data_IF_801923181949
#
_entry.id   IF_801923181949
#
_cell.length_a   1.000
_cell.length_b   1.000
_cell.length_c   1.000
_cell.angle_alpha   90.00
_cell.angle_beta   90.00
_cell.angle_gamma   90.00
#
_symmetry.space_group_name_H-M   'P 1'
#
loop_
_entity.id
_entity.type
_entity.pdbx_description
1 polymer ?
#
# COMPACT_ATOMS: atom_id res chain seq x y z
N UNK A 1 17.45 -11.27 11.82
CA UNK A 1 16.00 -12.10 11.14
C UNK A 1 14.61 -10.61 11.30
N UNK A 2 13.91 -10.92 9.74
CA UNK A 2 12.76 -9.66 10.34
C UNK A 2 11.86 -10.42 11.15
N UNK A 3 11.66 -9.88 11.99
CA UNK A 3 10.80 -10.31 12.84
C UNK A 3 9.12 -9.75 12.25
N UNK A 4 9.03 -9.10 11.43
CA UNK A 4 7.53 -8.55 10.82
C UNK A 4 7.68 -8.74 9.77
N UNK A 5 6.52 -9.23 8.67
CA UNK A 5 6.40 -9.09 7.54
C UNK A 5 5.00 -8.62 7.46
N UNK A 6 4.63 -7.60 6.37
CA UNK A 6 3.23 -7.28 6.56
C UNK A 6 2.98 -7.18 4.40
N UNK A 7 1.96 -7.12 4.67
CA UNK A 7 2.05 -7.67 2.92
C UNK A 7 0.37 -6.19 3.07
N UNK A 8 1.37 -5.44 2.01
CA UNK A 8 0.35 -4.38 1.65
C UNK A 8 -0.34 -4.36 -0.01
N UNK A 9 -1.28 -4.00 0.14
CA UNK A 9 -1.83 -3.44 -1.01
C UNK A 9 -2.07 -2.20 -1.46
N UNK A 10 -1.19 -1.67 -2.21
CA UNK A 10 -1.18 -0.36 -2.28
C UNK A 10 -2.17 0.75 -3.55
N UNK A 11 -2.66 1.63 -3.26
CA UNK A 11 -3.57 2.70 -3.91
C UNK A 11 -2.51 4.01 -3.97
N UNK A 12 -2.05 4.16 -5.45
CA UNK A 12 -1.10 5.56 -5.59
C UNK A 12 -2.01 6.38 -5.84
N UNK A 13 -1.89 7.82 -4.89
CA UNK A 13 -2.77 9.26 -5.35
C UNK A 13 -2.33 9.81 -6.63
N UNK A 14 -0.96 9.68 -7.28
CA UNK A 14 -1.50 10.03 -8.19
C UNK A 14 -0.13 9.42 -9.38
N UNK A 15 -0.42 9.99 -10.81
CA UNK A 15 0.12 9.36 -11.76
C UNK A 15 1.59 8.98 -11.63
N UNK A 16 2.17 10.42 -10.83
CA UNK A 16 3.80 9.96 -10.45
C UNK A 16 4.10 9.08 -9.38
N UNK A 17 3.45 8.70 -8.35
CA UNK A 17 3.55 8.30 -7.37
C UNK A 17 3.29 6.54 -7.78
N UNK A 18 2.39 6.49 -8.93
CA UNK A 18 2.13 5.20 -9.74
C UNK A 18 3.62 4.68 -10.43
N UNK A 19 4.55 5.72 -11.29
CA UNK A 19 5.66 5.24 -12.13
C UNK A 19 6.56 5.10 -10.79
N UNK A 20 6.75 5.38 -9.71
CA UNK A 20 7.78 5.24 -9.00
C UNK A 20 8.04 4.19 -8.36
N UNK A 21 6.69 4.13 -7.92
CA UNK A 21 6.23 2.53 -7.07
C UNK A 21 6.76 1.20 -7.75
N UNK A 22 6.41 1.47 -9.29
CA UNK A 22 6.50 0.81 -10.39
C UNK A 22 7.97 0.47 -10.60
N UNK A 23 8.95 1.05 -10.03
CA UNK A 23 10.29 1.18 -10.98
C UNK A 23 11.30 0.47 -9.38
N UNK A 24 10.58 -0.02 -8.23
CA UNK A 24 11.08 -0.14 -7.20
C UNK A 24 11.56 -1.60 -7.71
N UNK A 25 13.15 -1.67 -6.89
CA UNK A 25 13.36 -3.37 -7.50
C UNK A 25 13.51 -4.26 -5.93
N UNK A 26 14.01 -5.46 -5.84
CA UNK A 26 14.13 -6.22 -4.52
C UNK A 26 15.24 -5.62 -4.06
N UNK A 27 15.38 -5.46 -2.51
CA UNK A 27 16.37 -4.68 -1.79
C UNK A 27 16.88 -3.41 -2.13
N UNK A 28 16.01 -2.64 -2.77
CA UNK A 28 15.83 -1.43 -2.83
C UNK A 28 14.88 -0.97 -1.16
N UNK A 29 15.42 0.14 -0.37
CA UNK A 29 15.05 0.98 0.93
C UNK A 29 14.46 2.14 0.46
N UNK A 30 12.89 1.74 0.86
CA UNK A 30 11.78 2.83 0.39
C UNK A 30 11.36 3.32 1.65
N UNK A 31 10.68 4.23 1.39
CA UNK A 31 9.61 4.87 2.34
C UNK A 31 8.21 5.27 1.92
N UNK A 32 7.46 4.89 2.32
CA UNK A 32 5.65 5.12 1.67
C UNK A 32 5.26 5.59 2.72
N UNK A 33 4.66 6.85 2.55
CA UNK A 33 3.80 7.79 3.18
C UNK A 33 2.82 8.07 2.64
N UNK A 34 1.50 8.16 3.75
CA UNK A 34 -0.27 7.65 3.21
C UNK A 34 -0.87 7.55 4.44
N UNK A 35 -2.01 6.78 3.72
CA UNK A 35 -3.56 6.46 4.71
C UNK A 35 -3.44 5.42 4.62
N UNK A 36 -3.80 4.56 5.80
CA UNK A 36 -4.59 3.28 5.84
C UNK A 36 -6.25 3.51 5.32
N UNK A 37 -7.24 3.04 4.48
CA UNK A 37 -8.28 3.25 3.92
C UNK A 37 -8.79 2.00 3.68
N UNK A 38 -10.44 2.35 4.10
CA UNK A 38 -11.29 1.41 3.75
C UNK A 38 -11.81 1.63 2.39
N UNK A 39 -12.12 0.94 1.48
CA UNK A 39 -12.55 0.82 0.28
C UNK A 39 -13.64 0.48 0.24
N UNK A 40 -14.42 1.09 -0.48
CA UNK A 40 -15.80 0.24 -1.01
C UNK A 40 -15.97 1.35 -2.63
N UNK A 41 -16.79 -0.11 -3.43
CA UNK A 41 -16.64 0.53 -4.67
C UNK A 41 -17.52 -0.51 -5.38
N UNK A 42 -17.97 -0.77 -6.46
CA UNK A 42 -19.12 -1.22 -7.41
C UNK A 42 -17.92 -1.68 -8.61
N UNK A 43 -18.17 -3.49 -8.65
CA UNK A 43 -17.63 -3.67 -9.48
C UNK A 43 -18.54 -4.89 -10.07
N UNK A 44 -18.60 -4.85 -11.89
CA UNK A 44 -19.97 -5.37 -12.67
C UNK A 44 -21.29 -5.53 -11.67
N UNK A 45 -21.72 -4.29 -10.85
CA UNK A 45 -23.26 -3.88 -10.59
C UNK A 45 -23.08 -4.69 -9.16
N UNK A 46 -22.14 -5.39 -8.65
CA UNK A 46 -21.79 -5.90 -7.28
C UNK A 46 -21.38 -4.31 -6.51
N UNK A 47 -21.65 -4.63 -4.99
CA UNK A 47 -20.92 -3.36 -4.30
C UNK A 47 -19.81 -4.85 -3.73
N UNK A 48 -18.72 -3.82 -3.87
CA UNK A 48 -17.52 -4.29 -3.35
C UNK A 48 -16.85 -4.41 -1.83
N UNK A 49 -16.93 -4.17 -0.99
CA UNK A 49 -16.23 -3.57 0.40
C UNK A 49 -14.63 -4.23 0.87
N UNK A 50 -14.23 -3.52 0.99
CA UNK A 50 -12.73 -4.47 1.37
C UNK A 50 -12.62 -3.07 2.64
N UNK A 51 -12.27 -3.55 3.65
CA UNK A 51 -11.65 -3.02 4.72
C UNK A 51 -10.04 -3.57 4.84
N UNK A 52 -9.52 -2.75 4.92
CA UNK A 52 -7.98 -2.61 6.01
C UNK A 52 -7.39 -2.94 7.25
N UNK A 53 -6.87 -4.14 7.90
CA UNK A 53 -6.76 -4.74 8.67
C UNK A 53 -5.88 -2.85 9.13
N UNK A 54 -6.21 -3.37 10.37
CA UNK A 54 -5.33 -2.34 11.54
C UNK A 54 -4.47 -2.25 12.35
N UNK A 55 -4.26 -3.44 12.32
CA UNK A 55 -3.73 -4.64 13.57
C UNK A 55 -2.11 -5.21 12.84
N UNK A 56 -0.88 -4.54 14.04
CA UNK A 56 0.40 -4.85 13.33
C UNK A 56 0.46 -6.25 13.73
N UNK A 57 -0.22 -7.12 14.35
CA UNK A 57 -0.27 -8.67 14.78
C UNK A 57 -1.36 -9.44 14.03
N UNK A 58 -1.98 -9.08 13.53
CA UNK A 58 -2.91 -9.74 12.75
C UNK A 58 -1.87 -10.54 11.43
N UNK A 59 -2.50 -12.16 11.70
CA UNK A 59 -1.98 -13.21 11.11
C UNK A 59 -3.36 -14.42 10.31
N UNK A 60 -3.49 -14.42 9.43
CA UNK A 60 -4.66 -14.94 8.35
C UNK A 60 -4.49 -14.17 6.99
N UNK A 61 -5.63 -14.89 6.30
CA UNK A 61 -6.03 -14.20 4.99
C UNK A 61 -6.99 -12.68 5.11
N UNK A 62 -6.73 -11.70 6.05
CA UNK A 62 -7.30 -10.87 6.24
C UNK A 62 -6.29 -9.55 7.05
N UNK A 63 -5.57 -9.94 6.82
CA UNK A 63 -4.33 -9.14 7.43
C UNK A 63 -4.28 -8.37 6.67
N UNK A 64 -4.00 -8.18 5.90
CA UNK A 64 -3.79 -7.20 4.03
C UNK A 64 -4.46 -5.86 4.51
N UNK A 65 -3.41 -4.86 4.45
CA UNK A 65 -3.09 -3.55 4.43
C UNK A 65 -3.57 -2.64 2.99
N UNK A 66 -5.15 -1.91 3.24
CA UNK A 66 -5.30 -0.92 1.98
C UNK A 66 -3.81 0.08 1.59
N UNK A 67 -3.28 0.61 1.48
CA UNK A 67 -2.41 1.83 1.50
C UNK A 67 -2.51 2.92 0.19
N UNK A 68 -3.37 3.66 0.97
CA UNK A 68 -3.16 4.93 -0.12
C UNK A 68 -1.59 6.18 -0.32
N UNK A 69 -1.26 5.41 -0.87
CA UNK A 69 0.21 6.14 -0.42
C UNK A 69 -0.05 7.52 -1.56
N UNK A 70 0.45 8.15 -0.72
CA UNK A 70 0.63 10.17 -1.40
C UNK A 70 2.15 10.23 -1.57
N UNK A 71 3.22 9.56 -1.04
CA UNK A 71 4.82 10.00 -1.26
C UNK A 71 5.45 8.88 -1.23
N UNK A 72 6.66 8.40 -1.91
CA UNK A 72 7.32 7.13 -2.03
C UNK A 72 8.43 8.20 -1.53
N UNK A 73 9.10 7.81 -0.94
CA UNK A 73 11.14 8.13 -1.68
C UNK A 73 11.74 6.55 -1.32
N UNK A 74 12.64 7.05 -2.31
CA UNK A 74 13.45 6.02 -3.00
C UNK A 74 14.63 6.31 -3.14
N UNK A 75 15.85 6.18 -1.86
CA UNK A 75 17.00 6.85 -1.67
C UNK A 75 16.98 8.08 -1.11
N UNK A 76 17.28 8.78 -1.98
CA UNK A 76 17.00 10.44 -1.91
C UNK A 76 16.40 11.04 -2.25
N UNK A 77 15.54 10.58 -3.19
CA UNK A 77 14.65 11.02 -4.30
C UNK A 77 12.91 11.00 -3.49
N UNK A 78 12.46 11.90 -3.90
CA UNK A 78 11.00 11.70 -3.09
C UNK A 78 10.26 12.24 -4.08
N UNK A 79 9.10 11.29 -4.65
CA UNK A 79 7.73 11.23 -5.20
C UNK A 79 6.65 11.95 -4.71
N UNK A 80 5.96 12.35 -5.19
CA UNK A 80 4.52 12.90 -5.08
C UNK A 80 3.49 12.53 -6.02
#
# INVERSE_FOLDING_TARGET
>A
MAGHTSNNHIIPATKNVLKAIKSIKIYDKITLDGYLVDMTGIFKSNKINWYTSKTRNDTGASASEIFYVKSVKIGENVYK
#
